data_IF_810394961673
#
_entry.id   IF_810394961673
#
_cell.length_a   1.000
_cell.length_b   1.000
_cell.length_c   1.000
_cell.angle_alpha   90.00
_cell.angle_beta   90.00
_cell.angle_gamma   90.00
#
_symmetry.space_group_name_H-M   'P 1'
#
loop_
_entity.id
_entity.type
_entity.pdbx_description
1 polymer ?
#
# COMPACT_ATOMS: atom_id res chain seq x y z
N UNK A 1 -11.18 1.77 -9.68
CA UNK A 1 -10.06 2.72 -9.74
C UNK A 1 -10.10 2.99 -11.05
N UNK A 2 -9.88 4.21 -11.17
CA UNK A 2 -9.54 4.88 -12.62
C UNK A 2 -7.90 4.46 -12.91
N UNK A 3 -8.88 3.92 -14.67
CA UNK A 3 -7.47 3.27 -16.11
C UNK A 3 -5.94 3.72 -15.91
N UNK A 4 -5.57 5.46 -15.15
CA UNK A 4 -4.92 5.96 -15.47
C UNK A 4 -3.55 5.65 -14.91
N UNK A 5 -3.89 4.44 -13.79
CA UNK A 5 -2.67 4.12 -13.37
C UNK A 5 -1.96 2.79 -13.21
N UNK A 6 -1.03 1.91 -13.49
CA UNK A 6 -0.81 0.80 -13.26
C UNK A 6 -0.80 0.22 -11.97
N UNK A 7 -2.13 0.15 -11.71
CA UNK A 7 -2.14 -0.44 -9.93
C UNK A 7 -1.51 -2.43 -10.18
N UNK A 8 0.01 -2.74 -8.86
CA UNK A 8 -0.17 -3.55 -8.96
C UNK A 8 -0.95 -4.16 -7.44
N UNK A 9 -1.82 -5.37 -7.25
CA UNK A 9 -2.60 -5.81 -6.64
C UNK A 9 -1.64 -6.38 -5.45
N UNK A 10 -1.51 -6.50 -4.20
CA UNK A 10 -1.08 -7.46 -3.56
C UNK A 10 -1.56 -9.17 -3.93
N UNK A 11 -0.53 -10.19 -3.84
CA UNK A 11 -0.77 -10.77 -4.15
C UNK A 11 -1.25 -12.00 -2.91
N UNK A 12 -1.36 -11.35 -1.49
CA UNK A 12 -2.22 -11.51 -0.45
C UNK A 12 -3.81 -11.51 -0.33
N UNK A 13 -3.96 -10.77 -1.73
CA UNK A 13 -5.29 -9.75 -1.57
C UNK A 13 -6.40 -10.71 -2.23
N UNK A 14 -6.57 -12.50 -1.12
CA UNK A 14 -7.79 -13.38 -2.11
C UNK A 14 -7.45 -14.63 -1.21
N UNK A 15 -8.50 -15.24 -0.91
CA UNK A 15 -8.19 -16.53 0.12
C UNK A 15 -9.13 -16.59 1.84
N UNK A 16 -9.69 -15.32 1.38
CA UNK A 16 -10.05 -15.02 3.50
C UNK A 16 -9.70 -13.66 4.25
N UNK A 17 -8.19 -12.95 3.40
CA UNK A 17 -7.52 -12.26 4.15
C UNK A 17 -7.96 -10.40 3.41
N UNK A 18 -8.36 -9.95 4.60
CA UNK A 18 -8.89 -8.15 4.62
C UNK A 18 -7.83 -7.31 4.05
N UNK A 19 -6.39 -8.02 3.48
CA UNK A 19 -5.28 -6.82 3.65
C UNK A 19 -5.57 -6.71 2.20
N UNK A 20 -5.94 -6.60 1.34
CA UNK A 20 -6.38 -5.96 -0.34
C UNK A 20 -5.65 -4.47 -0.45
N UNK A 21 -4.47 -4.74 -0.34
CA UNK A 21 -3.42 -3.08 -0.89
C UNK A 21 -3.10 -2.99 -2.07
N UNK A 22 -3.54 -1.89 -2.89
CA UNK A 22 -2.89 -1.87 -4.09
C UNK A 22 -1.90 -0.47 -3.96
N UNK A 23 -0.60 -0.71 -5.04
CA UNK A 23 0.37 -0.23 -5.19
C UNK A 23 0.35 0.56 -6.61
N UNK A 24 0.93 2.03 -6.59
CA UNK A 24 0.93 2.14 -8.31
C UNK A 24 2.05 3.24 -8.16
N UNK A 25 3.30 3.05 -9.19
CA UNK A 25 4.18 4.34 -9.30
C UNK A 25 3.69 4.87 -10.28
N UNK A 26 3.64 6.48 -10.33
CA UNK A 26 3.37 7.29 -11.48
C UNK A 26 4.00 8.87 -10.76
N UNK A 27 4.92 9.44 -12.07
CA UNK A 27 5.86 10.87 -12.07
C UNK A 27 6.76 10.71 -10.68
N UNK A 28 7.35 9.80 -10.52
CA UNK A 28 8.26 9.54 -9.46
C UNK A 28 8.12 9.01 -7.72
N UNK A 29 6.52 8.80 -7.93
CA UNK A 29 5.70 9.04 -5.97
C UNK A 29 5.42 7.76 -6.47
N UNK A 30 5.13 7.21 -5.21
CA UNK A 30 4.13 5.88 -5.10
C UNK A 30 2.54 6.64 -4.55
N UNK A 31 1.38 5.77 -5.29
CA UNK A 31 0.47 5.39 -4.96
C UNK A 31 -0.12 4.73 -3.73
N UNK A 32 -0.64 4.57 -2.93
CA UNK A 32 -1.07 3.52 -1.69
C UNK A 32 -2.66 3.72 -1.94
N UNK A 33 -3.88 2.57 -2.15
CA UNK A 33 -5.30 2.56 -1.94
C UNK A 33 -5.10 1.12 -1.26
N UNK A 34 -6.28 1.04 -0.55
CA UNK A 34 -7.13 -0.06 0.22
C UNK A 34 -8.49 -0.08 -1.04
N UNK A 35 -8.27 -1.79 -1.51
CA UNK A 35 -9.26 -2.17 -2.67
C UNK A 35 -10.82 -1.63 -2.08
N UNK A 36 -11.07 -1.78 -0.60
CA UNK A 36 -12.76 -0.81 0.55
C UNK A 36 -12.56 0.41 -0.02
N UNK A 37 -12.17 0.63 -0.09
CA UNK A 37 -12.27 2.28 -0.14
C UNK A 37 -10.62 3.40 -1.31
N UNK A 38 -10.95 2.93 -2.12
CA UNK A 38 -10.41 2.99 -3.99
C UNK A 38 -10.03 4.30 -3.95
N UNK A 39 -11.15 5.26 -3.75
CA UNK A 39 -11.17 6.59 -3.35
C UNK A 39 -9.93 7.24 -2.67
N UNK A 40 -9.61 6.76 -1.39
CA UNK A 40 -8.70 7.21 -0.73
C UNK A 40 -7.02 6.46 -1.44
N UNK A 41 -6.50 7.72 -1.60
CA UNK A 41 -5.11 7.18 -2.32
C UNK A 41 -3.99 7.83 -1.69
N UNK A 42 -3.14 7.57 -0.67
CA UNK A 42 -1.93 7.69 -0.03
C UNK A 42 -0.73 8.29 -1.21
N UNK A 43 -0.50 9.34 -1.20
CA UNK A 43 0.72 9.68 -1.80
C UNK A 43 2.13 9.86 -1.32
N UNK A 44 3.15 9.01 -1.34
CA UNK A 44 4.20 8.94 -0.89
C UNK A 44 5.18 9.11 -1.82
N UNK A 45 6.57 8.53 -1.42
CA UNK A 45 7.80 8.58 -2.15
C UNK A 45 8.50 7.48 -2.19
N UNK A 46 9.39 6.80 -2.75
CA UNK A 46 9.63 5.04 -2.92
C UNK A 46 10.58 5.21 -2.03
N UNK A 47 11.45 6.74 -1.62
CA UNK A 47 12.45 6.35 -0.07
C UNK A 47 11.81 6.01 1.36
N UNK A 48 10.30 7.06 1.64
CA UNK A 48 9.28 7.01 2.43
C UNK A 48 8.88 5.36 2.63
N UNK A 49 8.39 5.04 1.71
CA UNK A 49 8.29 3.57 1.54
C UNK A 49 9.12 2.75 2.47
N UNK A 50 9.89 2.24 1.40
CA UNK A 50 11.09 1.83 1.95
C UNK A 50 11.25 1.61 3.53
N UNK A 51 11.45 3.13 3.92
CA UNK A 51 11.82 3.28 5.22
C UNK A 51 10.24 2.63 5.95
N UNK A 52 8.86 3.04 6.07
CA UNK A 52 8.20 2.43 5.95
C UNK A 52 8.32 0.62 6.24
N UNK A 53 8.40 0.13 5.24
CA UNK A 53 8.54 -1.44 5.26
C UNK A 53 9.47 -1.97 6.00
N UNK A 54 10.23 -1.16 5.92
CA UNK A 54 11.73 -1.79 6.78
C UNK A 54 11.36 -1.35 8.34
N UNK A 55 10.86 -0.96 8.95
CA UNK A 55 9.67 -0.12 10.53
C UNK A 55 8.60 -1.24 10.62
N UNK A 56 7.74 -1.65 9.96
CA UNK A 56 7.08 -2.93 9.53
C UNK A 56 7.44 -3.75 9.96
N UNK A 57 8.62 -4.62 9.24
CA UNK A 57 9.79 -5.52 9.55
C UNK A 57 9.91 -5.56 10.60
N UNK A 58 10.72 -4.73 11.34
CA UNK A 58 11.47 -4.39 12.45
C UNK A 58 10.31 -4.47 13.89
N UNK A 59 9.15 -4.55 13.01
CA UNK A 59 8.10 -4.58 14.61
C UNK A 59 7.78 -3.09 15.04
N UNK A 60 8.27 -2.38 15.03
CA UNK A 60 8.06 -0.60 14.90
C UNK A 60 6.72 -0.31 14.95
N UNK A 61 5.75 -0.76 14.22
CA UNK A 61 4.44 -0.59 14.42
C UNK A 61 3.36 -1.78 15.26
N UNK A 62 4.00 -2.54 15.51
CA UNK A 62 3.36 -4.00 16.17
C UNK A 62 2.06 -3.25 17.30
N UNK A 63 2.50 -2.17 17.92
CA UNK A 63 1.87 -1.67 18.78
C UNK A 63 0.51 -0.83 18.29
N UNK A 64 0.12 -1.11 17.19
CA UNK A 64 -0.86 -0.47 16.55
C UNK A 64 -2.36 -2.12 16.07
N UNK A 65 -1.58 -2.86 16.08
CA UNK A 65 -2.24 -3.97 16.00
C UNK A 65 -3.47 -4.56 17.42
N UNK A 66 -3.32 -4.15 18.28
CA UNK A 66 -3.49 -4.36 19.32
C UNK A 66 -5.38 -4.19 20.01
#
# INVERSE_FOLDING_TARGET
MNSEFNWQKSSFSGGGGEQCLHVAKHEGVILLCESDDPASIITTSPEKLEAFIKGVKAGEFDHFVN
#
